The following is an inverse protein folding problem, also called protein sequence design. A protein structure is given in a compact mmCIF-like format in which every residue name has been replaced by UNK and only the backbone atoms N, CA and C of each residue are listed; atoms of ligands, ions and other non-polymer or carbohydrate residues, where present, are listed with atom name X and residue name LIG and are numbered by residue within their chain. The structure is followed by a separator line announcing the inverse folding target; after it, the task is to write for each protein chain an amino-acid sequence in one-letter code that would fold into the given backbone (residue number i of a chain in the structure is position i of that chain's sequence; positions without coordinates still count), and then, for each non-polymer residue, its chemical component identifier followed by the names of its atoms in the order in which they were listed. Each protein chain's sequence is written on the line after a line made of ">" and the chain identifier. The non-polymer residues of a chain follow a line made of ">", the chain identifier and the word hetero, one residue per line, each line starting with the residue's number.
data_IF_281874673546
#
_entry.id   IF_281874673546
#
_cell.length_a   1.000
_cell.length_b   1.000
_cell.length_c   1.000
_cell.angle_alpha   90.00
_cell.angle_beta   90.00
_cell.angle_gamma   90.00
#
_symmetry.space_group_name_H-M   'P 1'
#
loop_
_entity.id
_entity.type
_entity.pdbx_description
1 polymer ?
#
# COMPACT_ATOMS: atom_id res chain seq x y z
N UNK A 1 -14.11 -11.19 18.94
CA UNK A 1 -14.11 -11.41 17.93
C UNK A 1 -13.39 -9.87 17.48
N UNK A 2 -12.58 -10.01 17.04
CA UNK A 2 -12.79 -9.44 16.70
C UNK A 2 -12.26 -9.85 15.44
N UNK A 3 -12.82 -9.71 14.84
CA UNK A 3 -12.59 -9.28 13.75
C UNK A 3 -12.18 -8.31 13.15
N UNK A 4 -10.64 -8.11 12.25
CA UNK A 4 -9.78 -7.19 11.64
C UNK A 4 -11.20 -6.89 10.75
N UNK A 5 -11.37 -5.75 10.85
CA UNK A 5 -12.45 -5.11 9.41
C UNK A 5 -11.31 -4.84 8.85
N UNK A 6 -11.60 -4.82 7.30
CA UNK A 6 -10.55 -4.48 6.78
C UNK A 6 -11.28 -2.93 5.51
N UNK A 7 -10.37 -1.67 6.08
CA UNK A 7 -11.29 -0.91 5.64
C UNK A 7 -10.82 -0.05 4.60
N UNK A 8 -11.85 0.53 3.46
CA UNK A 8 -11.63 1.01 2.21
C UNK A 8 -11.63 2.36 2.36
N UNK A 9 -11.00 3.22 2.04
CA UNK A 9 -11.12 4.67 2.38
C UNK A 9 -11.65 5.44 0.60
N UNK A 10 -12.61 6.35 1.28
CA UNK A 10 -13.59 6.87 0.14
C UNK A 10 -12.48 8.03 -0.26
N UNK A 11 -12.48 8.19 -1.88
CA UNK A 11 -11.71 8.93 -2.61
C UNK A 11 -11.20 10.28 -2.10
N UNK A 12 -12.50 10.40 -1.92
CA UNK A 12 -12.84 12.04 -1.44
C UNK A 12 -11.82 12.43 0.12
N UNK A 13 -11.65 11.40 0.82
CA UNK A 13 -11.03 11.76 2.12
C UNK A 13 -9.76 10.99 2.01
N UNK A 14 -9.00 9.89 1.30
CA UNK A 14 -7.96 9.51 1.02
C UNK A 14 -6.52 10.26 1.44
N UNK A 15 -6.52 11.95 1.56
CA UNK A 15 -5.90 12.91 1.69
C UNK A 15 -5.56 13.14 3.26
N UNK A 16 -6.41 12.93 4.29
CA UNK A 16 -6.90 12.66 5.04
C UNK A 16 -6.14 11.19 5.99
N UNK A 17 -5.77 10.60 5.13
CA UNK A 17 -5.57 9.07 6.06
C UNK A 17 -4.11 9.33 6.57
N UNK A 18 -3.54 8.92 7.62
CA UNK A 18 -2.50 9.14 8.59
C UNK A 18 -2.18 7.56 8.24
N UNK A 19 -1.27 7.82 7.57
CA UNK A 19 -0.15 6.05 7.83
C UNK A 19 0.65 5.98 9.03
N UNK A 20 0.71 4.45 9.32
CA UNK A 20 1.56 3.98 10.29
C UNK A 20 2.96 4.85 10.26
N UNK A 21 3.62 5.00 11.09
CA UNK A 21 4.80 5.47 11.51
C UNK A 21 5.98 4.59 11.21
N UNK A 22 5.36 3.43 11.98
CA UNK A 22 6.55 2.61 12.25
C UNK A 22 6.20 1.19 11.01
N UNK A 23 7.18 0.62 11.26
CA UNK A 23 7.06 -0.64 9.91
C UNK A 23 6.51 -1.64 10.49
N UNK A 24 5.19 -1.85 9.51
CA UNK A 24 4.73 -2.95 10.23
C UNK A 24 4.66 -4.33 9.97
N UNK A 25 6.36 -4.68 9.14
CA UNK A 25 6.48 -6.14 8.76
C UNK A 25 7.60 -6.21 9.88
N UNK A 26 7.94 -7.64 10.62
CA UNK A 26 8.62 -8.14 11.65
C UNK A 26 9.74 -8.61 11.31
N UNK A 27 10.10 -9.04 9.83
CA UNK A 27 11.35 -9.69 9.53
C UNK A 27 11.76 -9.18 8.02
N UNK A 28 12.89 -9.72 7.84
CA UNK A 28 13.47 -9.00 6.57
C UNK A 28 13.26 -9.98 5.16
N UNK A 29 12.93 -11.14 5.16
CA UNK A 29 12.21 -11.93 4.38
C UNK A 29 10.90 -11.42 3.96
N UNK A 30 9.81 -10.84 4.63
CA UNK A 30 8.18 -9.99 4.15
C UNK A 30 8.68 -8.43 4.01
N UNK A 31 9.96 -7.82 4.34
CA UNK A 31 10.10 -6.67 3.73
C UNK A 31 10.49 -6.60 2.44
N UNK A 32 11.51 -8.18 2.11
CA UNK A 32 11.87 -7.63 0.48
C UNK A 32 10.81 -8.45 -0.60
N UNK A 33 9.76 -9.32 -0.22
CA UNK A 33 8.78 -9.72 -0.57
C UNK A 33 8.19 -8.65 -0.79
N UNK A 34 7.83 -8.00 -0.36
CA UNK A 34 7.11 -6.30 -0.29
C UNK A 34 7.62 -5.35 -1.49
N UNK A 35 9.00 -5.30 -1.10
CA UNK A 35 9.73 -4.85 -2.39
C UNK A 35 9.65 -5.39 -3.70
N UNK A 36 9.53 -7.08 -3.66
CA UNK A 36 9.75 -6.91 -5.14
C UNK A 36 8.27 -7.51 -5.39
N UNK A 37 6.65 -7.17 -4.95
CA UNK A 37 5.65 -7.25 -5.27
C UNK A 37 5.34 -5.99 -5.62
N UNK A 38 6.07 -4.98 -5.00
CA UNK A 38 5.57 -3.22 -5.32
C UNK A 38 6.37 -3.25 -6.51
N UNK A 39 7.77 -3.30 -6.68
CA UNK A 39 8.00 -3.26 -8.01
C UNK A 39 7.40 -4.11 -9.00
N UNK A 40 7.02 -5.13 -8.83
CA UNK A 40 5.97 -5.69 -9.74
C UNK A 40 4.79 -5.11 -10.04
N UNK A 41 4.20 -4.17 -9.08
CA UNK A 41 2.84 -3.44 -9.26
C UNK A 41 3.32 -2.52 -10.02
N UNK A 42 4.44 -1.91 -9.52
CA UNK A 42 4.71 -0.67 -10.53
C UNK A 42 4.95 -0.74 -12.15
N UNK A 43 5.66 -2.15 -12.94
CA UNK A 43 5.31 -2.53 -14.25
C UNK A 43 4.35 -2.67 -14.14
N UNK A 44 3.56 -3.66 -14.17
CA UNK A 44 2.02 -3.87 -14.25
C UNK A 44 1.51 -2.38 -14.65
N UNK A 45 1.59 -1.55 -13.14
CA UNK A 45 0.80 -0.13 -13.42
C UNK A 45 1.11 0.93 -15.05
N UNK A 46 2.34 0.90 -15.17
CA UNK A 46 3.15 1.52 -16.07
C UNK A 46 3.15 1.12 -17.79
N UNK A 47 3.47 -0.44 -17.45
CA UNK A 47 3.02 -1.03 -19.01
C UNK A 47 1.75 -1.62 -19.40
N UNK A 48 0.62 -2.13 -18.44
CA UNK A 48 -0.09 -2.78 -18.74
C UNK A 48 -1.55 -1.54 -17.69
N UNK A 49 -1.35 -0.67 -17.38
CA UNK A 49 -2.42 -0.07 -16.70
C UNK A 49 -2.92 -0.89 -15.82
N UNK A 50 -2.52 -1.80 -15.05
CA UNK A 50 -2.99 -2.36 -14.18
C UNK A 50 -3.42 -1.96 -13.02
N UNK A 51 -4.56 -1.78 -12.38
CA UNK A 51 -4.49 -1.96 -10.79
C UNK A 51 -4.31 -2.96 -9.84
N UNK A 52 -3.83 -2.62 -8.79
CA UNK A 52 -3.39 -3.98 -7.53
C UNK A 52 -4.34 -3.16 -6.20
N UNK A 53 -4.30 -4.31 -5.65
CA UNK A 53 -4.85 -3.99 -3.70
C UNK A 53 -3.68 -4.03 -2.65
N UNK A 54 -3.37 -2.35 -2.25
CA UNK A 54 -2.56 -2.49 -1.75
C UNK A 54 -3.29 -3.11 -0.53
N UNK A 55 -2.74 -3.65 0.94
CA UNK A 55 -3.16 -3.36 2.44
C UNK A 55 -1.96 -2.83 3.10
N UNK A 56 -2.18 -1.14 3.76
CA UNK A 56 -1.38 -0.80 4.44
C UNK A 56 -2.42 -0.90 5.94
N UNK A 57 -1.54 -0.30 6.92
CA UNK A 57 -1.81 0.15 8.51
C UNK A 57 -1.83 1.69 8.81
N UNK A 58 -2.78 1.98 9.01
CA UNK A 58 -3.33 3.37 9.35
C UNK A 58 -2.79 3.57 10.99
N UNK A 59 -2.80 4.78 11.00
CA UNK A 59 -1.70 5.44 12.22
C UNK A 59 -2.51 4.71 13.81
N UNK A 60 -3.55 4.45 13.10
CA UNK A 60 -5.08 3.43 14.39
C UNK A 60 -4.59 2.75 14.64
N UNK A 61 -3.70 2.00 13.92
CA UNK A 61 -3.76 0.05 13.63
C UNK A 61 -4.83 -0.41 12.95
N UNK A 62 -5.28 0.02 11.87
CA UNK A 62 -6.23 -0.49 11.63
C UNK A 62 -5.93 -0.52 10.03
N UNK A 63 -6.60 -1.93 9.43
CA UNK A 63 -6.13 -2.14 8.24
C UNK A 63 -6.62 -1.71 7.20
N UNK A 64 -6.19 -1.29 6.06
CA UNK A 64 -6.60 -0.54 5.18
C UNK A 64 -6.67 -1.05 3.35
N UNK A 65 -7.04 -0.78 3.06
CA UNK A 65 -7.11 -1.22 1.43
C UNK A 65 -7.65 -0.25 0.15
N UNK A 66 -6.52 -0.19 -0.53
CA UNK A 66 -7.02 0.60 -1.88
C UNK A 66 -6.62 -0.05 -2.95
N UNK A 67 -7.26 0.20 -3.74
CA UNK A 67 -7.13 -0.18 -5.15
C UNK A 67 -6.40 0.68 -6.30
N UNK A 68 -5.64 0.57 -6.75
CA UNK A 68 -5.13 2.24 -7.34
C UNK A 68 -3.62 1.02 -8.44
N UNK A 69 -3.45 2.24 -9.61
CA UNK A 69 -2.16 1.61 -10.42
C UNK A 69 -1.19 2.68 -9.48
N UNK A 70 0.06 1.34 -9.39
CA UNK A 70 1.11 2.20 -9.01
C UNK A 70 2.43 2.93 -10.05
N UNK A 71 2.46 4.26 -9.83
CA UNK A 71 3.14 4.48 -10.88
C UNK A 71 4.89 4.51 -10.22
N UNK A 72 5.33 5.05 -8.94
CA UNK A 72 6.45 5.17 -8.97
C UNK A 72 6.85 4.12 -7.48
N UNK A 73 8.03 3.82 -6.90
CA UNK A 73 8.16 2.93 -6.04
C UNK A 73 9.81 3.84 -5.91
N UNK A 74 9.90 4.78 -4.53
CA UNK A 74 10.97 5.05 -4.10
C UNK A 74 11.37 4.21 -3.12
N UNK A 75 12.75 5.04 -2.47
CA UNK A 75 13.04 4.12 -1.30
C UNK A 75 12.62 4.47 -0.23
N UNK A 76 11.07 5.41 0.23
CA UNK A 76 10.51 5.54 1.58
C UNK A 76 9.12 5.35 1.20
N UNK A 77 8.54 5.48 -0.36
CA UNK A 77 7.31 5.64 -0.64
C UNK A 77 6.80 4.78 -1.93
N UNK A 78 5.50 4.34 -1.91
CA UNK A 78 4.70 4.17 -2.86
C UNK A 78 3.72 5.87 -3.75
N UNK A 79 4.20 5.76 -4.81
CA UNK A 79 3.58 6.79 -5.69
C UNK A 79 2.54 6.18 -6.49
N UNK A 80 0.95 6.73 -5.85
CA UNK A 80 -0.16 6.19 -6.70
C UNK A 80 -0.05 6.88 -7.81
N UNK A 81 -1.52 6.49 -8.93
CA UNK A 81 -1.55 7.21 -10.07
C UNK A 81 -1.94 8.55 -10.16
N UNK A 82 -2.41 9.04 -8.63
CA UNK A 82 -3.56 10.26 -8.53
C UNK A 82 -2.18 11.03 -7.47
N UNK A 83 -1.23 10.98 -7.46
CA UNK A 83 0.08 11.47 -6.58
C UNK A 83 0.04 11.23 -4.99
N UNK A 84 -0.94 10.06 -4.92
CA UNK A 84 -0.95 9.84 -3.50
C UNK A 84 -0.16 8.86 -3.37
N UNK A 85 0.58 9.50 -1.94
CA UNK A 85 1.72 8.89 -1.93
C UNK A 85 1.86 7.96 0.05
N UNK A 86 2.29 6.66 -0.21
CA UNK A 86 2.34 5.94 0.53
C UNK A 86 3.14 5.60 1.23
N UNK A 87 3.94 5.78 2.44
CA UNK A 87 5.03 5.14 3.48
C UNK A 87 4.86 3.86 3.09
N UNK A 88 6.55 3.30 2.75
CA UNK A 88 6.38 1.42 2.52
C UNK A 88 6.50 1.23 3.42
N UNK A 89 6.60 1.49 4.70
CA UNK A 89 6.76 0.68 6.42
C UNK A 89 5.15 1.06 6.56
N UNK A 90 4.18 1.16 6.05
CA UNK A 90 3.07 1.25 6.32
C UNK A 90 2.40 -0.05 5.64
N UNK A 91 3.44 -0.73 4.55
CA UNK A 91 2.20 -1.38 3.90
C UNK A 91 2.32 -2.51 3.95
N UNK A 92 1.21 -3.34 4.49
CA UNK A 92 1.51 -4.93 4.67
C UNK A 92 1.69 -5.88 3.41
N UNK A 93 0.82 -5.62 2.48
CA UNK A 93 0.77 -6.51 1.65
C UNK A 93 0.72 -6.02 0.10
N UNK A 94 0.53 -6.70 -1.25
CA UNK A 94 0.05 -5.93 -2.51
C UNK A 94 -0.16 -7.03 -3.37
N UNK A 95 -1.97 -7.28 -3.56
CA UNK A 95 -2.45 -8.11 -4.25
C UNK A 95 -2.51 -8.31 -5.41
N UNK A 96 -2.54 -8.91 -6.37
CA UNK A 96 -2.42 -8.55 -8.01
C UNK A 96 -3.82 -9.56 -8.51
N UNK A 97 -4.72 -8.68 -9.14
CA UNK A 97 -5.98 -8.80 -9.29
C UNK A 97 -6.41 -9.65 -10.93
#
# INVERSE_FOLDING_TARGET
>A
MNQKQLLTPDKLKFTDIQFSREEVLGTLPEKHERLIKLISAMKLGNNHKQKVRIHFMNINNQLMEIKAKVWSVTEKYVILKNSITIPITSIRDVNFI
#
